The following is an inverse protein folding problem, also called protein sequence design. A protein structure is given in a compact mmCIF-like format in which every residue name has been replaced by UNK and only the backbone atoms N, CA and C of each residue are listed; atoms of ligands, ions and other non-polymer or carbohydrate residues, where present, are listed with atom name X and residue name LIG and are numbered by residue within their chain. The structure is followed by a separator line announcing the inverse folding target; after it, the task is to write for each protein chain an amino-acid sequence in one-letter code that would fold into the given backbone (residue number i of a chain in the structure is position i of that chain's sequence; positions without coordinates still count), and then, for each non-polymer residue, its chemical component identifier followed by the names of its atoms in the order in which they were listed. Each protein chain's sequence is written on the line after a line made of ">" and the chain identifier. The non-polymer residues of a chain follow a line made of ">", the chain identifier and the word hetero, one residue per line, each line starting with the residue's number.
data_IF_033597079837
#
_entry.id   IF_033597079837
#
_cell.length_a   1.000
_cell.length_b   1.000
_cell.length_c   1.000
_cell.angle_alpha   90.00
_cell.angle_beta   90.00
_cell.angle_gamma   90.00
#
_symmetry.space_group_name_H-M   'P 1'
#
loop_
_entity.id
_entity.type
_entity.pdbx_description
1 polymer ?
#
# COMPACT_ATOMS: atom_id res chain seq x y z
N UNK A 1 7.64 -16.29 -33.06
CA UNK A 1 7.62 -16.28 -34.71
C UNK A 1 8.07 -14.33 -35.14
N UNK A 2 9.66 -14.15 -35.22
CA UNK A 2 10.26 -13.46 -35.43
C UNK A 2 9.97 -11.91 -34.43
N UNK A 3 11.42 -11.67 -34.13
CA UNK A 3 12.81 -11.17 -34.04
C UNK A 3 12.93 -10.20 -35.08
N UNK A 4 13.24 -8.73 -34.37
CA UNK A 4 14.21 -7.98 -34.99
C UNK A 4 15.12 -7.79 -33.97
N UNK A 5 16.02 -7.97 -34.20
CA UNK A 5 17.40 -7.56 -33.67
C UNK A 5 18.04 -6.33 -34.49
N UNK A 6 18.06 -5.04 -33.88
CA UNK A 6 18.91 -3.81 -34.41
C UNK A 6 20.40 -3.75 -34.17
N UNK A 7 21.05 -3.88 -34.29
CA UNK A 7 22.65 -3.94 -34.56
C UNK A 7 22.78 -2.01 -35.07
N UNK A 8 23.23 -1.62 -34.13
CA UNK A 8 23.68 -0.10 -34.65
C UNK A 8 25.62 -0.62 -34.31
N UNK A 9 26.24 -0.67 -35.29
CA UNK A 9 27.13 -0.38 -35.26
C UNK A 9 27.34 0.99 -35.54
N UNK A 10 28.02 1.67 -34.87
CA UNK A 10 28.94 2.79 -34.55
C UNK A 10 30.25 2.78 -35.12
N UNK A 11 30.62 3.04 -36.24
CA UNK A 11 31.82 3.35 -37.26
C UNK A 11 32.67 4.48 -37.11
N UNK A 12 33.31 5.17 -35.83
CA UNK A 12 33.33 6.47 -35.77
C UNK A 12 35.39 6.10 -35.64
N UNK A 13 35.82 6.80 -36.71
CA UNK A 13 37.33 7.55 -37.16
C UNK A 13 37.78 7.28 -35.88
N UNK A 14 38.46 6.69 -35.22
CA UNK A 14 39.67 7.47 -33.75
C UNK A 14 40.64 8.60 -34.75
N UNK A 15 40.56 9.80 -34.69
CA UNK A 15 41.03 10.65 -34.38
C UNK A 15 42.12 10.71 -33.47
N UNK A 16 43.44 10.33 -33.35
CA UNK A 16 44.25 10.65 -32.29
C UNK A 16 44.31 11.92 -31.19
N UNK A 17 43.39 12.30 -30.42
CA UNK A 17 43.77 13.76 -29.57
C UNK A 17 45.26 13.76 -29.11
N UNK A 18 45.88 15.19 -29.58
CA UNK A 18 47.02 15.08 -28.89
C UNK A 18 47.31 15.97 -27.72
N UNK A 19 46.45 15.72 -27.05
CA UNK A 19 46.68 16.25 -25.66
C UNK A 19 46.09 15.48 -24.48
N UNK A 20 46.79 14.05 -24.62
CA UNK A 20 46.64 13.11 -23.33
C UNK A 20 48.12 13.77 -22.16
N UNK A 21 47.41 14.02 -20.97
CA UNK A 21 48.42 14.14 -19.74
C UNK A 21 48.85 13.08 -19.73
N UNK A 22 50.10 12.20 -19.11
CA UNK A 22 50.97 11.39 -19.28
C UNK A 22 49.86 10.54 -18.03
N UNK A 23 49.64 9.48 -18.24
CA UNK A 23 48.75 8.46 -17.24
C UNK A 23 50.02 8.13 -16.43
N UNK A 24 49.99 8.57 -15.29
CA UNK A 24 50.74 8.18 -14.16
C UNK A 24 50.45 7.26 -13.26
N UNK A 25 50.87 5.85 -13.61
CA UNK A 25 50.69 4.61 -12.89
C UNK A 25 51.32 4.70 -11.60
N UNK A 26 50.54 4.02 -10.61
CA UNK A 26 50.47 3.83 -9.18
C UNK A 26 50.63 2.65 -8.94
N UNK A 27 51.13 2.16 -7.64
CA UNK A 27 51.27 0.58 -7.01
C UNK A 27 50.06 0.64 -5.83
N UNK A 28 49.92 -0.06 -5.03
CA UNK A 28 49.09 -0.54 -3.95
C UNK A 28 48.89 0.40 -3.17
N UNK A 29 50.19 0.85 -2.39
CA UNK A 29 50.68 1.77 -1.60
C UNK A 29 50.46 2.87 -1.90
N UNK A 30 50.16 3.79 -3.48
CA UNK A 30 50.05 4.67 -3.87
C UNK A 30 51.02 5.34 -4.23
N UNK A 31 52.44 4.55 -4.74
CA UNK A 31 53.60 5.18 -4.94
C UNK A 31 53.49 5.37 -6.50
N UNK A 32 54.59 6.61 -7.28
CA UNK A 32 54.24 6.45 -8.56
C UNK A 32 55.17 5.25 -8.76
N UNK A 33 54.98 4.22 -10.31
CA UNK A 33 55.84 3.34 -10.91
C UNK A 33 55.83 4.06 -12.18
N UNK A 34 57.30 3.59 -12.31
CA UNK A 34 58.06 4.03 -13.48
C UNK A 34 58.79 3.07 -14.35
N UNK A 35 59.43 3.41 -15.35
CA UNK A 35 60.24 2.33 -16.10
C UNK A 35 61.67 2.50 -15.46
N UNK A 36 61.82 1.03 -15.15
CA UNK A 36 63.44 0.97 -14.53
C UNK A 36 64.91 1.22 -15.67
N UNK A 37 64.50 0.81 -16.93
CA UNK A 37 65.41 1.48 -17.97
C UNK A 37 65.43 3.07 -17.86
N UNK A 38 64.63 4.14 -17.83
CA UNK A 38 64.93 5.24 -17.97
C UNK A 38 64.36 6.08 -16.99
N UNK A 39 63.51 5.81 -15.77
CA UNK A 39 62.80 6.47 -14.55
C UNK A 39 61.70 7.09 -15.57
N UNK A 40 61.20 7.02 -16.53
CA UNK A 40 60.14 7.17 -17.58
C UNK A 40 58.57 6.90 -15.94
N UNK A 41 57.82 8.15 -16.10
CA UNK A 41 56.25 7.67 -15.90
C UNK A 41 55.52 7.17 -16.30
N UNK A 42 55.60 7.90 -17.77
CA UNK A 42 54.84 7.07 -19.17
C UNK A 42 54.89 5.67 -19.25
N UNK A 43 54.46 5.11 -18.05
CA UNK A 43 54.23 3.79 -18.72
C UNK A 43 52.58 2.95 -18.52
N UNK A 44 52.27 2.29 -19.82
CA UNK A 44 50.90 1.38 -19.86
C UNK A 44 51.02 0.10 -19.84
N UNK A 45 49.83 -0.44 -19.26
CA UNK A 45 49.63 -1.51 -19.42
C UNK A 45 49.40 -2.25 -21.00
N UNK A 46 50.45 -3.23 -20.97
CA UNK A 46 50.85 -3.77 -23.18
C UNK A 46 50.45 -5.28 -22.60
N UNK A 47 49.14 -5.98 -22.38
CA UNK A 47 48.89 -7.08 -22.34
C UNK A 47 49.65 -7.96 -21.10
N UNK A 48 49.84 -9.14 -21.20
CA UNK A 48 50.09 -10.36 -20.24
C UNK A 48 51.16 -11.36 -20.82
N UNK A 49 52.55 -10.91 -19.80
CA UNK A 49 53.37 -12.18 -19.68
C UNK A 49 52.95 -13.82 -19.90
N UNK A 50 52.37 -14.76 -20.47
CA UNK A 50 51.79 -16.26 -20.26
C UNK A 50 53.27 -17.65 -20.31
N UNK A 51 54.46 -16.57 -20.15
CA UNK A 51 55.46 -17.97 -20.40
C UNK A 51 56.10 -18.23 -19.50
N UNK A 52 55.79 -17.73 -17.78
CA UNK A 52 56.13 -18.10 -16.95
C UNK A 52 54.56 -18.98 -15.94
N UNK A 53 54.96 -19.35 -15.20
CA UNK A 53 53.91 -20.50 -14.42
C UNK A 53 52.80 -19.29 -13.63
N UNK A 54 52.72 -18.43 -13.81
CA UNK A 54 51.98 -17.05 -13.44
C UNK A 54 51.57 -16.19 -14.06
N UNK A 55 50.69 -15.97 -14.79
CA UNK A 55 50.38 -14.79 -15.14
C UNK A 55 50.84 -13.31 -14.69
N UNK A 56 52.00 -12.63 -15.65
CA UNK A 56 52.34 -11.18 -15.23
C UNK A 56 51.97 -10.55 -15.83
N UNK A 57 51.56 -9.03 -15.02
CA UNK A 57 51.39 -7.96 -16.42
C UNK A 57 52.25 -7.17 -16.82
N UNK A 58 52.91 -7.08 -18.14
CA UNK A 58 53.16 -6.62 -18.88
C UNK A 58 53.24 -4.69 -19.22
N UNK A 59 54.14 -4.34 -19.05
CA UNK A 59 54.27 -2.56 -19.12
C UNK A 59 54.92 -2.27 -20.69
N UNK A 60 54.56 -1.07 -20.90
CA UNK A 60 55.09 -1.00 -22.18
C UNK A 60 55.66 0.66 -21.67
N UNK A 61 56.96 0.98 -21.75
CA UNK A 61 57.11 2.75 -21.62
C UNK A 61 57.49 3.56 -23.15
N UNK A 62 56.58 4.42 -23.11
CA UNK A 62 56.48 5.13 -24.10
C UNK A 62 57.98 6.29 -24.51
N UNK A 63 58.54 6.40 -23.08
CA UNK A 63 59.99 7.08 -23.33
C UNK A 63 60.75 6.81 -23.92
N UNK A 64 61.20 5.28 -23.60
CA UNK A 64 62.25 4.64 -23.79
C UNK A 64 61.97 3.16 -24.89
N UNK A 65 60.81 3.21 -25.34
CA UNK A 65 60.00 2.29 -25.68
C UNK A 65 60.57 0.52 -25.63
N UNK A 66 60.81 0.27 -24.21
CA UNK A 66 60.86 -0.94 -24.03
C UNK A 66 59.76 -1.02 -23.05
N UNK A 67 59.83 -2.67 -22.96
CA UNK A 67 58.48 -3.98 -22.05
C UNK A 67 59.51 -3.99 -21.17
N UNK A 68 58.76 -3.99 -19.97
CA UNK A 68 58.97 -4.29 -18.70
C UNK A 68 58.00 -5.03 -17.96
N UNK A 69 58.30 -6.50 -16.97
CA UNK A 69 57.53 -7.06 -16.07
C UNK A 69 57.39 -6.53 -14.66
N UNK A 70 58.51 -5.40 -14.36
CA UNK A 70 58.38 -5.10 -13.21
C UNK A 70 58.56 -3.26 -13.29
N UNK A 71 57.87 -3.00 -13.47
CA UNK A 71 58.31 -1.25 -12.90
C UNK A 71 58.71 -0.77 -11.60
N UNK A 72 59.43 0.06 -11.31
CA UNK A 72 60.00 0.32 -10.10
C UNK A 72 59.32 1.66 -9.70
N UNK A 73 59.40 1.67 -8.41
CA UNK A 73 58.92 3.34 -7.61
C UNK A 73 60.11 4.01 -8.10
N UNK A 74 59.35 4.82 -8.87
CA UNK A 74 60.36 6.18 -9.24
C UNK A 74 59.55 7.38 -8.36
N UNK A 75 58.61 7.65 -7.24
CA UNK A 75 58.46 8.22 -6.59
C UNK A 75 57.44 7.59 -5.60
N UNK A 76 58.27 7.65 -3.71
CA UNK A 76 57.25 7.30 -3.29
C UNK A 76 56.56 7.88 -2.60
N UNK A 77 55.09 7.63 -2.08
CA UNK A 77 54.15 8.57 -1.47
C UNK A 77 54.90 8.45 -0.09
N UNK A 78 54.65 9.93 0.46
CA UNK A 78 55.03 10.84 1.46
C UNK A 78 54.04 9.99 3.11
N UNK A 79 53.21 9.49 2.65
CA UNK A 79 52.33 8.79 3.38
C UNK A 79 50.96 7.99 3.01
N UNK A 80 50.76 7.09 3.41
CA UNK A 80 49.87 6.29 3.54
C UNK A 80 48.59 6.20 4.46
N UNK A 81 47.35 6.65 4.32
CA UNK A 81 46.32 6.54 4.78
C UNK A 81 45.78 5.53 4.82
N UNK A 82 45.81 4.52 6.58
CA UNK A 82 44.86 3.50 6.89
C UNK A 82 43.48 4.04 6.52
N UNK A 83 42.32 3.63 5.63
CA UNK A 83 41.12 3.89 5.53
C UNK A 83 40.61 3.08 6.41
N UNK A 84 39.48 4.05 7.52
CA UNK A 84 38.73 3.83 8.22
C UNK A 84 37.64 2.60 7.91
N UNK A 85 37.41 1.52 8.56
CA UNK A 85 36.69 0.63 7.79
C UNK A 85 35.41 1.15 7.66
N UNK A 86 35.17 0.87 6.50
CA UNK A 86 33.89 1.39 5.44
C UNK A 86 32.70 0.77 6.20
N UNK A 87 31.28 0.81 7.32
CA UNK A 87 30.27 0.60 7.50
C UNK A 87 28.98 0.67 6.51
N UNK A 88 29.73 0.74 5.10
CA UNK A 88 28.57 0.87 3.93
C UNK A 88 28.33 -0.69 3.64
N UNK A 89 27.09 -0.71 3.43
CA UNK A 89 27.37 -1.92 2.78
C UNK A 89 27.04 -2.44 1.28
N UNK A 90 28.22 -3.38 0.92
CA UNK A 90 28.42 -3.34 -0.45
C UNK A 90 26.73 -3.38 -1.65
N UNK A 91 27.45 -2.33 -2.88
CA UNK A 91 26.29 -2.43 -3.55
C UNK A 91 25.79 -3.57 -3.64
N UNK A 92 26.65 -5.04 -4.07
CA UNK A 92 25.93 -5.95 -4.67
C UNK A 92 25.16 -6.98 -3.24
N UNK A 93 25.58 -5.97 -1.98
CA UNK A 93 24.27 -7.03 -1.32
C UNK A 93 23.16 -6.02 -1.14
N UNK A 94 23.59 -4.70 -1.15
CA UNK A 94 21.89 -4.33 -1.33
C UNK A 94 21.13 -4.49 -2.71
N UNK A 95 21.83 -5.07 -3.63
CA UNK A 95 20.73 -5.25 -4.93
C UNK A 95 20.33 -6.62 -3.98
N UNK A 96 20.86 -7.55 -3.96
CA UNK A 96 20.50 -8.47 -3.41
C UNK A 96 19.12 -8.85 -2.59
N UNK A 97 19.55 -7.98 -1.29
CA UNK A 97 18.35 -7.55 -0.74
C UNK A 97 17.42 -7.09 -1.34
N UNK A 98 17.36 -5.68 -2.33
CA UNK A 98 15.93 -5.36 -2.68
C UNK A 98 15.50 -6.18 -3.47
N UNK A 99 16.23 -7.24 -4.36
CA UNK A 99 15.54 -8.36 -5.01
C UNK A 99 14.56 -8.93 -4.47
N UNK A 100 15.05 -9.54 -3.09
CA UNK A 100 14.47 -10.30 -2.08
C UNK A 100 13.29 -9.57 -1.94
N UNK A 101 13.29 -8.66 -1.26
CA UNK A 101 12.20 -7.71 -0.58
C UNK A 101 10.88 -7.60 -2.19
N UNK A 102 11.59 -7.03 -3.32
CA UNK A 102 10.68 -7.12 -4.21
C UNK A 102 9.82 -8.26 -4.66
N UNK A 103 10.48 -9.61 -4.33
CA UNK A 103 9.85 -10.95 -4.54
C UNK A 103 8.74 -11.07 -3.80
N UNK A 104 9.57 -10.75 -1.81
CA UNK A 104 8.29 -10.78 -1.12
C UNK A 104 7.03 -10.19 -1.21
N UNK A 105 6.83 -8.91 -1.48
CA UNK A 105 5.98 -8.14 -2.13
C UNK A 105 5.05 -8.13 -3.16
N UNK A 106 5.67 -9.07 -4.04
CA UNK A 106 5.40 -10.08 -4.70
C UNK A 106 4.21 -10.74 -4.21
N UNK A 107 4.71 -11.71 -3.88
CA UNK A 107 3.91 -12.76 -3.39
C UNK A 107 3.31 -12.16 -2.49
N UNK A 108 3.16 -11.28 -1.39
CA UNK A 108 2.31 -10.98 -0.71
C UNK A 108 1.16 -10.03 -1.29
N UNK A 109 1.43 -9.47 -2.37
CA UNK A 109 0.43 -8.77 -3.29
C UNK A 109 -0.80 -9.66 -3.89
N UNK A 110 0.10 -10.68 -4.71
CA UNK A 110 -0.93 -11.63 -5.05
C UNK A 110 -1.54 -12.58 -4.19
N UNK A 111 -1.33 -12.51 -2.74
CA UNK A 111 -2.40 -12.95 -1.99
C UNK A 111 -3.12 -12.43 -1.24
N UNK A 112 -3.08 -11.32 -1.72
CA UNK A 112 -4.14 -10.01 -1.27
C UNK A 112 -5.05 -9.57 -2.01
N UNK A 113 -5.01 -10.01 -3.19
CA UNK A 113 -5.56 -9.70 -4.63
C UNK A 113 -7.22 -9.46 -4.17
N UNK A 114 -7.20 -10.79 -3.50
CA UNK A 114 -8.71 -11.47 -3.18
C UNK A 114 -8.67 -12.63 -2.17
N UNK A 115 -9.34 -12.09 -1.16
CA UNK A 115 -8.84 -12.54 0.13
C UNK A 115 -10.56 -13.45 0.57
N UNK A 116 -10.10 -14.71 0.57
CA UNK A 116 -11.03 -15.69 0.46
C UNK A 116 -11.97 -15.39 1.88
N UNK A 117 -12.83 -15.26 2.78
CA UNK A 117 -13.44 -15.63 4.07
C UNK A 117 -14.53 -16.69 3.41
N UNK A 118 -14.52 -17.75 4.30
CA UNK A 118 -16.12 -18.69 4.91
C UNK A 118 -17.05 -18.42 5.61
N UNK A 119 -18.39 -18.59 5.20
CA UNK A 119 -18.89 -17.59 6.00
C UNK A 119 -19.73 -19.46 6.70
N UNK A 120 -19.52 -19.17 7.90
CA UNK A 120 -20.32 -20.82 8.85
C UNK A 120 -21.25 -20.84 9.27
N UNK A 121 -22.26 -19.62 8.94
CA UNK A 121 -23.34 -19.27 9.15
C UNK A 121 -24.14 -19.73 7.72
N UNK A 122 -25.61 -20.31 8.31
CA UNK A 122 -26.52 -20.60 6.92
C UNK A 122 -27.61 -19.85 6.97
N UNK A 123 -27.93 -18.98 5.59
CA UNK A 123 -29.09 -17.98 5.03
C UNK A 123 -28.53 -16.54 4.88
N UNK A 124 -29.51 -15.85 5.22
CA UNK A 124 -28.55 -14.63 4.77
C UNK A 124 -28.38 -13.99 5.88
N UNK A 125 -26.90 -12.73 5.80
CA UNK A 125 -26.16 -12.26 6.65
C UNK A 125 -25.79 -10.80 5.93
N UNK A 126 -25.81 -9.31 6.88
CA UNK A 126 -25.61 -8.35 6.78
C UNK A 126 -23.93 -7.71 7.06
N UNK A 127 -23.54 -6.79 6.31
CA UNK A 127 -22.62 -6.25 6.67
C UNK A 127 -22.82 -4.77 6.92
N UNK A 128 -22.70 -4.22 8.19
CA UNK A 128 -22.79 -2.53 8.30
C UNK A 128 -21.70 -2.26 8.29
N UNK A 129 -21.31 -1.21 7.15
CA UNK A 129 -20.16 -0.31 6.62
C UNK A 129 -19.67 0.96 7.64
N UNK A 130 -19.12 0.80 8.39
CA UNK A 130 -18.91 2.41 9.05
C UNK A 130 -18.29 2.86 8.24
N UNK A 131 -18.45 3.85 8.62
CA UNK A 131 -17.49 5.42 7.52
C UNK A 131 -16.57 6.40 8.58
N UNK A 132 -15.73 6.46 8.42
CA UNK A 132 -14.36 7.92 9.33
C UNK A 132 -15.34 7.54 10.38
N UNK A 133 -14.85 6.82 11.42
CA UNK A 133 -15.63 7.13 12.91
C UNK A 133 -15.18 8.47 13.58
N UNK A 134 -14.25 8.93 13.32
CA UNK A 134 -13.15 9.89 13.97
C UNK A 134 -13.57 9.76 15.74
N UNK A 135 -13.51 8.81 16.23
CA UNK A 135 -14.10 8.85 17.51
C UNK A 135 -13.22 9.79 18.53
N UNK A 136 -12.21 10.31 18.11
CA UNK A 136 -11.50 11.53 18.99
C UNK A 136 -12.15 12.69 19.05
N UNK A 137 -13.19 12.82 17.61
CA UNK A 137 -13.51 14.23 17.37
C UNK A 137 -14.78 14.82 17.93
N UNK A 138 -14.54 16.03 19.00
CA UNK A 138 -15.83 16.74 19.40
C UNK A 138 -16.68 16.92 18.66
N UNK A 139 -16.91 16.26 17.09
CA UNK A 139 -18.11 16.99 16.85
C UNK A 139 -18.86 15.52 16.18
N UNK A 140 -18.01 14.44 16.32
CA UNK A 140 -18.50 12.79 16.17
C UNK A 140 -19.64 12.74 17.36
N UNK A 141 -20.45 12.15 16.68
CA UNK A 141 -22.16 11.41 17.10
C UNK A 141 -21.28 9.81 17.77
N UNK A 142 -20.94 9.97 18.96
CA UNK A 142 -20.22 8.63 19.70
C UNK A 142 -21.68 8.00 20.26
N UNK A 143 -23.03 8.59 20.21
CA UNK A 143 -23.94 8.04 20.84
C UNK A 143 -24.43 6.88 19.53
N UNK A 144 -24.49 7.37 18.54
CA UNK A 144 -24.68 6.75 17.44
C UNK A 144 -23.75 5.33 16.95
N UNK A 145 -22.81 5.85 17.39
CA UNK A 145 -21.44 4.82 17.45
C UNK A 145 -21.74 3.46 18.16
N UNK A 146 -22.12 3.98 19.35
CA UNK A 146 -22.16 3.12 20.26
C UNK A 146 -23.80 2.31 20.75
N UNK A 147 -24.86 2.98 19.92
CA UNK A 147 -25.97 2.32 19.35
C UNK A 147 -26.04 1.25 18.46
N UNK A 148 -25.55 1.70 17.21
CA UNK A 148 -25.24 0.83 15.54
C UNK A 148 -23.98 -0.26 16.53
N UNK A 149 -22.93 -0.29 17.43
CA UNK A 149 -22.46 -1.59 17.88
C UNK A 149 -23.15 -2.10 18.91
N UNK A 150 -24.02 -1.74 19.14
CA UNK A 150 -24.67 -2.58 20.33
C UNK A 150 -25.68 -3.12 19.62
N UNK A 151 -26.32 -2.71 18.42
CA UNK A 151 -27.33 -3.77 17.37
C UNK A 151 -26.86 -4.74 16.69
N UNK A 152 -25.48 -4.30 16.22
CA UNK A 152 -24.57 -4.72 15.30
C UNK A 152 -24.45 -6.38 16.47
N UNK A 153 -23.70 -6.49 17.71
CA UNK A 153 -23.14 -7.12 18.65
C UNK A 153 -24.46 -8.46 19.03
N UNK A 154 -25.55 -7.55 18.74
CA UNK A 154 -27.36 -8.30 19.18
C UNK A 154 -27.64 -9.16 18.16
N UNK A 155 -27.67 -8.83 17.06
CA UNK A 155 -28.08 -9.35 16.06
C UNK A 155 -27.23 -10.56 15.07
N UNK A 156 -27.86 -11.81 15.05
CA UNK A 156 -27.36 -12.92 14.43
C UNK A 156 -26.82 -13.00 13.04
N UNK A 157 -25.95 -13.27 12.56
CA UNK A 157 -25.36 -12.58 11.10
C UNK A 157 -25.27 -11.39 10.47
N UNK A 158 -25.58 -10.64 11.54
CA UNK A 158 -25.07 -9.14 11.41
C UNK A 158 -23.98 -9.21 11.42
N UNK A 159 -22.80 -8.65 10.70
CA UNK A 159 -21.23 -8.21 11.02
C UNK A 159 -20.44 -6.83 10.44
N UNK A 160 -19.82 -6.21 11.08
CA UNK A 160 -19.26 -5.15 11.16
C UNK A 160 -18.01 -5.04 10.70
N UNK A 161 -17.81 -3.80 9.33
CA UNK A 161 -16.71 -3.70 8.24
C UNK A 161 -16.62 -1.94 8.90
N UNK A 162 -15.31 -2.02 8.42
CA UNK A 162 -14.43 -0.44 8.83
C UNK A 162 -13.97 0.45 7.20
N UNK A 163 -14.19 1.31 7.26
CA UNK A 163 -13.77 1.64 5.82
C UNK A 163 -12.31 3.24 6.36
N UNK A 164 -11.81 2.98 7.59
CA UNK A 164 -10.69 3.63 7.88
C UNK A 164 -11.20 5.03 9.11
N UNK A 165 -10.06 5.92 9.20
CA UNK A 165 -10.02 7.01 9.67
C UNK A 165 -10.81 6.88 11.08
N UNK A 166 -10.37 6.25 11.79
CA UNK A 166 -11.13 5.42 13.27
C UNK A 166 -11.06 6.57 14.28
N UNK A 167 -9.97 7.86 13.83
CA UNK A 167 -9.38 8.50 14.99
C UNK A 167 -8.68 9.71 14.04
N UNK A 168 -8.51 11.26 14.61
CA UNK A 168 -7.90 12.39 13.89
C UNK A 168 -6.60 12.04 13.78
N UNK A 169 -5.73 11.61 15.08
CA UNK A 169 -4.52 11.11 14.39
C UNK A 169 -3.60 12.35 13.50
N UNK A 170 -3.53 13.78 14.31
CA UNK A 170 -3.07 14.72 14.02
C UNK A 170 -1.74 15.06 13.46
N UNK A 171 -0.96 14.73 13.21
CA UNK A 171 0.60 14.58 12.66
C UNK A 171 1.29 15.81 12.07
N UNK A 172 2.23 16.36 12.19
CA UNK A 172 2.88 16.88 11.06
C UNK A 172 2.31 18.55 11.39
N UNK A 173 2.51 19.20 10.05
CA UNK A 173 1.21 20.27 10.11
C UNK A 173 -0.07 20.83 10.77
N UNK A 174 -0.82 19.01 10.80
CA UNK A 174 -1.90 19.53 11.35
C UNK A 174 -1.83 19.44 12.80
N UNK A 175 -0.90 18.98 13.67
CA UNK A 175 -0.74 18.51 14.93
C UNK A 175 -1.05 19.74 15.35
N UNK A 176 -1.23 20.76 15.10
CA UNK A 176 -1.60 22.04 15.72
C UNK A 176 -3.88 22.17 16.06
N UNK A 177 -3.84 20.99 15.30
CA UNK A 177 -5.69 20.99 15.32
C UNK A 177 -5.71 20.59 16.79
N UNK A 178 -5.02 19.50 17.65
CA UNK A 178 -5.35 19.17 18.83
C UNK A 178 -5.50 20.32 19.29
N UNK A 179 -5.12 21.41 19.25
CA UNK A 179 -5.48 22.59 20.02
C UNK A 179 -7.10 22.70 19.68
N UNK A 180 -7.65 22.41 18.89
CA UNK A 180 -9.24 22.65 18.69
C UNK A 180 -9.99 21.62 19.37
N UNK A 181 -9.15 20.46 19.54
CA UNK A 181 -10.02 19.33 20.02
C UNK A 181 -9.96 19.31 21.83
N UNK A 182 -11.17 18.62 22.88
CA UNK A 182 -10.82 18.01 23.49
C UNK A 182 -10.36 17.11 24.17
N UNK A 183 -10.03 15.89 23.32
CA UNK A 183 -9.15 14.81 23.42
C UNK A 183 -7.80 14.70 23.35
N UNK A 184 -6.94 14.17 23.81
CA UNK A 184 -5.18 14.05 23.96
C UNK A 184 -4.86 13.01 23.22
N UNK A 185 -3.89 12.63 22.07
CA UNK A 185 -3.81 11.78 21.51
C UNK A 185 -3.35 10.12 22.15
N UNK A 186 -3.44 10.36 23.40
CA UNK A 186 -3.20 9.45 24.33
C UNK A 186 -5.05 9.10 24.45
N UNK A 187 -5.49 9.67 24.70
CA UNK A 187 -7.12 9.47 24.23
C UNK A 187 -7.91 9.15 23.76
N UNK A 188 -7.42 9.55 22.76
CA UNK A 188 -7.52 9.26 21.10
C UNK A 188 -7.56 7.82 21.42
N UNK A 189 -5.96 7.02 21.40
CA UNK A 189 -5.63 5.90 20.85
C UNK A 189 -6.78 4.98 22.07
N UNK A 190 -7.16 5.39 23.03
CA UNK A 190 -8.15 4.43 24.28
C UNK A 190 -9.47 4.53 23.51
N UNK A 191 -10.08 5.52 22.79
CA UNK A 191 -11.16 5.30 22.55
C UNK A 191 -11.40 4.26 21.01
N UNK A 192 -10.11 4.67 20.14
CA UNK A 192 -9.59 4.02 19.14
C UNK A 192 -9.91 2.25 19.44
N UNK A 193 -9.28 2.02 20.73
CA UNK A 193 -8.63 0.70 20.75
C UNK A 193 -10.24 0.07 21.61
N UNK A 194 -11.13 0.88 22.44
CA UNK A 194 -12.18 0.75 22.75
C UNK A 194 -13.24 0.27 21.77
N UNK A 195 -13.39 1.37 20.65
CA UNK A 195 -14.40 1.37 19.33
C UNK A 195 -13.98 -0.63 18.76
N UNK A 196 -12.32 -0.41 18.72
CA UNK A 196 -12.16 -1.52 17.74
C UNK A 196 -12.56 -3.21 18.31
N UNK A 197 -12.20 -2.94 20.01
CA UNK A 197 -12.44 -4.29 20.34
C UNK A 197 -14.01 -4.35 20.63
N UNK A 198 -15.23 -3.27 20.42
CA UNK A 198 -16.29 -3.04 20.74
C UNK A 198 -17.41 -4.05 19.96
N UNK A 199 -17.26 -4.48 18.48
CA UNK A 199 -16.92 -5.33 17.93
C UNK A 199 -16.33 -6.76 17.24
N UNK A 200 -17.07 -7.63 16.41
CA UNK A 200 -16.40 -8.40 15.44
C UNK A 200 -16.51 -8.30 14.36
N UNK A 201 -14.93 -7.89 13.82
CA UNK A 201 -14.93 -7.07 12.56
C UNK A 201 -14.70 -8.28 11.45
N UNK A 202 -15.62 -8.39 10.53
CA UNK A 202 -15.38 -9.03 9.17
C UNK A 202 -14.23 -8.35 8.76
N UNK A 203 -14.05 -7.13 8.27
CA UNK A 203 -12.95 -6.64 7.77
C UNK A 203 -12.58 -4.67 8.35
N UNK A 204 -11.66 -4.91 8.90
CA UNK A 204 -11.18 -3.31 8.77
C UNK A 204 -9.68 -2.82 8.05
N UNK A 205 -10.45 -1.68 7.35
CA UNK A 205 -9.63 -1.13 6.28
C UNK A 205 -8.65 -0.10 7.14
N UNK A 206 -7.40 0.42 6.98
CA UNK A 206 -6.63 1.40 7.60
C UNK A 206 -7.19 2.91 6.44
N UNK A 207 -7.66 4.05 7.05
CA UNK A 207 -7.15 5.15 5.99
C UNK A 207 -5.94 5.97 6.18
N UNK A 208 -6.14 6.94 5.79
CA UNK A 208 -4.77 8.04 5.67
C UNK A 208 -4.84 8.08 7.19
N UNK A 209 -5.62 8.61 8.17
CA UNK A 209 -6.02 9.23 9.67
C UNK A 209 -4.99 7.74 10.16
N UNK A 210 -4.63 6.46 10.22
CA UNK A 210 -4.64 5.57 10.81
C UNK A 210 -3.17 5.32 10.82
N UNK A 211 -3.00 5.89 9.11
CA UNK A 211 -1.07 5.35 8.83
C UNK A 211 -0.30 6.75 9.11
N UNK A 212 -0.64 7.66 9.48
CA UNK A 212 0.36 9.08 9.47
C UNK A 212 1.08 8.79 10.73
N UNK A 213 1.34 8.14 11.27
CA UNK A 213 2.13 7.94 12.77
C UNK A 213 3.57 7.05 12.09
N UNK A 214 3.29 7.43 11.08
CA UNK A 214 4.85 7.15 10.19
C UNK A 214 5.26 5.47 10.74
N UNK A 215 6.28 5.18 11.74
CA UNK A 215 6.85 3.76 11.80
C UNK A 215 5.66 3.02 12.76
N UNK A 216 5.22 2.33 12.46
CA UNK A 216 4.31 1.09 13.30
C UNK A 216 2.78 1.22 12.24
N UNK A 217 1.93 0.53 13.14
CA UNK A 217 0.96 0.64 13.04
C UNK A 217 -0.01 -0.01 14.10
N UNK A 218 -0.50 1.00 14.54
CA UNK A 218 -1.02 0.87 16.01
C UNK A 218 -2.33 -0.41 15.75
N UNK A 219 -3.19 0.29 14.96
CA UNK A 219 -4.02 -0.82 14.48
C UNK A 219 -4.01 -2.52 14.14
N UNK A 220 -2.81 -2.50 13.60
CA UNK A 220 -2.23 -3.68 13.35
C UNK A 220 -2.20 -4.83 14.88
N UNK A 221 -1.69 -3.90 15.68
CA UNK A 221 -1.42 -4.54 16.99
C UNK A 221 -2.66 -4.83 17.50
N UNK A 222 -4.07 -3.97 17.21
CA UNK A 222 -4.92 -4.04 17.94
C UNK A 222 -5.76 -4.97 17.66
N UNK A 223 -5.30 -4.91 16.30
CA UNK A 223 -6.71 -6.16 15.22
C UNK A 223 -5.92 -7.65 15.21
N UNK A 224 -4.43 -7.98 16.21
CA UNK A 224 -3.90 -8.76 16.12
C UNK A 224 -5.12 -10.30 16.78
N UNK A 225 -5.57 -9.64 17.67
CA UNK A 225 -5.99 -10.38 19.09
C UNK A 225 -7.82 -10.64 17.99
N UNK A 226 -8.28 -9.61 16.77
CA UNK A 226 -9.52 -10.30 16.14
C UNK A 226 -9.15 -11.56 14.64
N UNK A 227 -10.21 -11.52 14.52
CA UNK A 227 -10.33 -12.82 13.65
C UNK A 227 -10.85 -12.15 12.00
N UNK A 228 -11.09 -10.71 12.47
CA UNK A 228 -10.99 -9.85 10.88
C UNK A 228 -10.12 -9.29 10.21
N UNK A 229 -10.32 -9.29 9.07
CA UNK A 229 -9.26 -9.31 7.33
C UNK A 229 -9.24 -7.72 8.17
N UNK A 230 -7.71 -7.13 8.32
CA UNK A 230 -7.06 -6.10 8.48
C UNK A 230 -6.32 -5.86 7.16
N UNK A 231 -6.68 -4.58 6.73
CA UNK A 231 -5.59 -4.36 5.39
C UNK A 231 -5.60 -2.81 5.43
N UNK A 232 -4.44 -2.69 4.94
CA UNK A 232 -4.17 -0.92 4.53
C UNK A 232 -4.62 -0.36 3.61
N UNK A 233 -5.42 0.98 3.30
CA UNK A 233 -5.86 1.50 2.10
C UNK A 233 -7.28 0.12 1.60
N UNK A 234 -7.70 -0.84 1.51
CA UNK A 234 -8.50 -1.42 0.63
C UNK A 234 -8.19 -2.83 1.06
N UNK A 235 -9.18 -3.61 1.13
CA UNK A 235 -9.36 -5.18 1.30
C UNK A 235 -10.75 -5.34 0.04
N UNK A 236 -9.95 -6.57 -0.83
CA UNK A 236 -10.97 -7.40 -1.49
C UNK A 236 -11.55 -8.41 -0.93
N UNK A 237 -12.22 -9.16 -0.80
CA UNK A 237 -12.66 -10.16 -0.21
C UNK A 237 -13.94 -11.29 -1.14
N UNK A 238 -13.46 -12.39 -0.95
CA UNK A 238 -14.66 -13.05 -1.69
C UNK A 238 -15.14 -13.82 -0.17
N UNK A 239 -16.67 -13.88 -0.30
CA UNK A 239 -17.16 -14.50 0.50
C UNK A 239 -18.18 -15.45 -0.22
N UNK A 240 -17.67 -17.24 0.97
CA UNK A 240 -17.91 -18.16 0.39
C UNK A 240 -18.59 -18.11 1.77
N UNK A 241 -19.86 -19.11 1.10
CA UNK A 241 -21.38 -19.28 1.95
C UNK A 241 -21.62 -21.09 1.02
N UNK A 242 -22.03 -21.44 2.67
CA UNK A 242 -22.57 -23.04 2.59
C UNK A 242 -22.95 -23.58 1.57
N UNK A 243 -23.44 -22.67 0.92
CA UNK A 243 -24.49 -23.09 -0.01
C UNK A 243 -23.83 -22.87 -1.77
N UNK A 244 -22.20 -22.82 -1.50
CA UNK A 244 -21.67 -22.40 -2.37
C UNK A 244 -21.73 -21.20 -3.36
N UNK A 245 -22.29 -20.14 -2.96
CA UNK A 245 -22.44 -18.97 -3.43
C UNK A 245 -21.05 -17.91 -3.02
N UNK A 246 -20.80 -17.16 -4.20
CA UNK A 246 -20.00 -16.34 -3.22
C UNK A 246 -20.05 -14.90 -4.42
N UNK A 247 -19.53 -14.18 -2.83
CA UNK A 247 -19.82 -12.95 -3.00
C UNK A 247 -18.85 -11.61 -2.80
N UNK A 248 -18.17 -11.17 -4.31
CA UNK A 248 -17.12 -10.78 -3.70
C UNK A 248 -17.59 -9.19 -3.54
N UNK A 249 -16.88 -8.30 -2.56
CA UNK A 249 -16.82 -7.36 -1.79
C UNK A 249 -15.73 -6.38 -1.96
N UNK A 250 -15.24 -5.07 -2.47
CA UNK A 250 -14.17 -4.09 -2.43
C UNK A 250 -14.54 -3.02 -1.23
N UNK A 251 -14.08 -3.27 -0.10
CA UNK A 251 -13.71 -2.10 0.98
C UNK A 251 -12.62 -1.61 0.70
N UNK A 252 -12.67 -0.07 0.14
CA UNK A 252 -11.27 0.62 0.38
C UNK A 252 -11.68 2.19 1.27
N UNK A 253 -10.66 2.77 1.55
CA UNK A 253 -10.74 4.28 2.67
C UNK A 253 -11.23 4.83 1.06
N UNK A 254 -10.68 4.75 -0.23
CA UNK A 254 -11.00 5.79 -1.20
C UNK A 254 -11.05 5.16 -2.86
N UNK A 255 -11.73 4.82 -3.11
CA UNK A 255 -11.95 4.91 -4.67
C UNK A 255 -11.58 6.79 -5.45
N UNK A 256 -10.46 6.58 -6.66
CA UNK A 256 -10.04 6.97 -7.28
C UNK A 256 -11.40 7.87 -8.20
N UNK A 257 -11.79 9.35 -8.01
CA UNK A 257 -12.66 10.17 -8.59
C UNK A 257 -14.00 10.78 -8.12
N UNK A 258 -13.88 11.96 -8.72
CA UNK A 258 -14.82 13.41 -7.86
C UNK A 258 -15.72 13.92 -8.89
N UNK A 259 -16.87 14.29 -8.31
CA UNK A 259 -17.86 15.00 -9.09
C UNK A 259 -18.59 15.80 -8.35
N UNK A 260 -18.58 16.76 -8.88
CA UNK A 260 -19.67 17.80 -7.98
C UNK A 260 -21.23 17.44 -8.05
N UNK A 261 -21.83 16.46 -8.85
CA UNK A 261 -23.03 16.08 -8.65
C UNK A 261 -23.67 14.87 -8.51
N UNK A 262 -21.73 14.42 -8.26
CA UNK A 262 -22.67 12.19 -7.72
C UNK A 262 -21.34 12.22 -6.63
N UNK A 263 -22.10 12.23 -5.61
CA UNK A 263 -20.80 11.93 -4.27
C UNK A 263 -20.56 10.20 -3.98
N UNK A 264 -21.04 9.84 -4.94
CA UNK A 264 -20.72 8.24 -5.10
C UNK A 264 -19.77 7.77 -6.59
N UNK A 265 -19.61 9.26 -7.02
CA UNK A 265 -18.67 8.93 -8.47
C UNK A 265 -17.43 7.77 -8.51
N UNK A 266 -16.95 7.97 -7.52
CA UNK A 266 -15.65 7.28 -7.50
C UNK A 266 -15.61 6.09 -7.32
N UNK A 267 -16.17 6.01 -6.54
CA UNK A 267 -17.02 4.33 -6.46
C UNK A 267 -17.59 3.12 -7.48
N UNK A 268 -18.70 4.52 -7.74
CA UNK A 268 -20.07 4.04 -9.13
C UNK A 268 -18.63 3.37 -10.08
N UNK A 269 -17.85 4.31 -10.57
CA UNK A 269 -16.66 4.49 -11.62
C UNK A 269 -15.41 3.03 -12.01
N UNK A 270 -15.89 2.82 -10.34
CA UNK A 270 -14.63 1.41 -10.46
C UNK A 270 -15.33 0.40 -10.55
N UNK A 271 -16.74 0.12 -10.22
CA UNK A 271 -17.09 -0.62 -10.37
C UNK A 271 -17.64 -0.57 -12.10
N UNK A 272 -17.92 0.24 -12.55
CA UNK A 272 -18.51 0.08 -13.94
C UNK A 272 -16.94 0.03 -15.04
N UNK A 273 -16.23 0.56 -14.37
CA UNK A 273 -14.72 0.43 -15.64
C UNK A 273 -13.64 -0.53 -15.20
N UNK A 274 -13.80 -0.94 -13.86
CA UNK A 274 -12.57 -1.83 -13.24
C UNK A 274 -13.10 -2.61 -12.67
N UNK A 275 -13.35 -3.43 -11.37
CA UNK A 275 -13.75 -4.11 -10.27
C UNK A 275 -14.76 -4.41 -11.10
N UNK A 276 -15.63 -5.37 -11.14
CA UNK A 276 -16.33 -6.23 -11.42
C UNK A 276 -17.04 -6.70 -9.70
N UNK A 277 -17.20 -6.35 -8.90
CA UNK A 277 -17.42 -6.97 -7.55
C UNK A 277 -18.85 -7.00 -7.29
N UNK A 278 -19.67 -7.65 -6.44
CA UNK A 278 -20.97 -7.62 -6.14
C UNK A 278 -21.43 -6.15 -4.89
N UNK A 279 -20.06 -6.02 -4.26
CA UNK A 279 -20.72 -4.31 -3.44
C UNK A 279 -19.33 -3.89 -3.10
N UNK A 280 -18.98 -2.89 -3.54
CA UNK A 280 -17.71 -1.65 -3.55
C UNK A 280 -18.22 -0.63 -2.00
N UNK A 281 -17.29 -0.22 -1.53
CA UNK A 281 -17.70 0.47 -0.31
C UNK A 281 -16.57 1.34 -0.08
N UNK A 282 -16.47 2.72 0.34
CA UNK A 282 -15.76 3.46 0.62
C UNK A 282 -16.11 4.89 1.59
N UNK A 283 -15.02 5.36 2.00
CA UNK A 283 -14.95 6.51 3.15
C UNK A 283 -14.58 8.00 2.77
N UNK A 284 -13.63 8.45 3.48
CA UNK A 284 -12.76 9.44 3.05
C UNK A 284 -13.32 11.10 2.82
N UNK A 285 -14.49 10.81 2.10
CA UNK A 285 -14.90 12.16 1.48
C UNK A 285 -15.99 12.58 2.61
N UNK A 286 -16.20 12.33 3.62
CA UNK A 286 -17.19 12.48 4.70
C UNK A 286 -19.21 12.67 4.41
N UNK A 287 -19.03 12.33 2.43
CA UNK A 287 -20.28 12.25 2.12
C UNK A 287 -21.35 10.80 2.28
N UNK A 288 -22.06 10.71 1.72
CA UNK A 288 -23.22 9.99 1.75
C UNK A 288 -23.31 9.71 -0.05
N UNK A 289 -23.26 8.51 -0.81
CA UNK A 289 -23.52 8.41 -1.76
C UNK A 289 -24.09 6.96 -2.16
N UNK A 290 -25.30 6.51 -3.04
CA UNK A 290 -25.09 5.20 -3.65
C UNK A 290 -25.78 4.85 -4.53
N UNK A 291 -25.10 3.89 -5.35
CA UNK A 291 -25.80 3.81 -7.03
C UNK A 291 -25.61 2.12 -6.96
N UNK A 292 -26.73 1.87 -7.84
CA UNK A 292 -26.80 0.54 -8.24
C UNK A 292 -26.31 0.38 -10.12
N UNK A 293 -25.38 -0.81 -10.44
CA UNK A 293 -25.07 -0.57 -11.33
C UNK A 293 -25.53 -2.39 -11.74
N UNK A 294 -25.49 -2.91 -13.17
CA UNK A 294 -25.59 -3.56 -13.78
C UNK A 294 -24.60 -3.91 -15.07
N UNK A 295 -24.01 -4.38 -14.86
CA UNK A 295 -23.25 -5.28 -16.08
C UNK A 295 -23.97 -6.11 -17.33
N UNK A 296 -23.81 -5.24 -18.68
CA UNK A 296 -24.26 -6.14 -18.98
C UNK A 296 -24.28 -7.44 -19.93
N UNK A 297 -23.39 -7.74 -19.66
CA UNK A 297 -22.66 -8.50 -20.48
C UNK A 297 -22.07 -10.10 -19.49
N UNK A 298 -22.10 -9.78 -17.81
CA UNK A 298 -22.28 -10.83 -17.03
C UNK A 298 -23.99 -11.01 -16.24
N UNK A 299 -24.52 -9.92 -16.23
CA UNK A 299 -25.66 -9.49 -15.58
C UNK A 299 -25.21 -9.30 -14.28
N UNK A 300 -24.30 -9.32 -13.45
CA UNK A 300 -23.81 -8.88 -12.19
C UNK A 300 -24.03 -8.06 -11.95
N UNK A 301 -24.85 -7.73 -11.33
CA UNK A 301 -25.78 -6.25 -10.00
C UNK A 301 -24.41 -5.69 -9.18
N UNK A 302 -24.24 -5.05 -9.31
CA UNK A 302 -23.19 -3.78 -8.45
C UNK A 302 -23.67 -3.24 -7.38
N UNK A 303 -23.22 -2.98 -6.10
CA UNK A 303 -23.76 -1.96 -5.22
C UNK A 303 -22.59 -0.99 -5.22
N UNK A 304 -22.48 0.06 -5.71
CA UNK A 304 -21.31 1.30 -4.94
C UNK A 304 -22.03 2.12 -3.63
N UNK A 305 -21.22 1.94 -2.73
CA UNK A 305 -21.42 2.91 -1.55
C UNK A 305 -20.25 3.91 -1.42
N UNK A 306 -19.99 5.20 -1.36
CA UNK A 306 -19.70 5.89 -0.77
C UNK A 306 -20.20 6.14 0.63
N UNK A 307 -20.04 6.39 1.88
CA UNK A 307 -20.31 6.46 3.06
C UNK A 307 -19.51 7.26 3.58
N UNK A 308 -20.49 8.38 4.06
CA UNK A 308 -20.23 8.97 5.60
C UNK A 308 -19.58 9.19 6.62
N UNK A 309 -19.14 10.01 7.53
CA UNK A 309 -18.37 10.14 8.23
C UNK A 309 -19.40 9.90 9.57
N UNK A 310 -19.02 9.77 10.77
CA UNK A 310 -19.72 9.84 12.00
C UNK A 310 -19.71 11.39 12.59
N UNK A 311 -18.81 11.97 12.00
CA UNK A 311 -18.50 13.43 12.31
C UNK A 311 -19.07 14.31 12.19
N UNK A 312 -20.68 14.50 12.76
CA UNK A 312 -21.58 14.92 12.33
C UNK A 312 -21.46 16.84 12.24
N UNK A 313 -20.55 17.65 13.08
CA UNK A 313 -20.07 18.61 13.41
C UNK A 313 -18.83 18.82 12.93
N UNK A 314 -18.94 18.69 11.58
CA UNK A 314 -17.12 19.27 11.21
C UNK A 314 -16.94 20.97 11.21
N UNK A 315 -16.29 20.73 11.99
CA UNK A 315 -15.53 22.89 11.73
C UNK A 315 -14.91 22.86 10.52
N UNK A 316 -14.01 22.05 10.04
CA UNK A 316 -12.99 22.22 8.67
C UNK A 316 -14.22 22.49 7.60
N UNK A 317 -15.04 21.75 7.62
CA UNK A 317 -16.43 21.77 6.21
C UNK A 317 -17.33 22.96 6.59
N UNK A 318 -17.74 23.37 8.01
CA UNK A 318 -18.05 24.69 8.16
C UNK A 318 -17.05 25.54 7.89
N UNK A 319 -15.76 25.96 7.89
CA UNK A 319 -15.16 26.68 7.52
C UNK A 319 -14.86 27.21 5.88
N UNK A 320 -15.02 25.85 5.19
CA UNK A 320 -14.88 25.81 3.55
C UNK A 320 -16.15 26.31 3.33
N UNK A 321 -17.19 26.77 3.69
CA UNK A 321 -19.00 26.53 3.05
C UNK A 321 -19.21 25.52 2.53
N UNK A 322 -18.90 23.90 3.26
CA UNK A 322 -19.04 22.85 2.51
C UNK A 322 -20.93 22.92 3.14
N UNK A 323 -21.71 22.37 1.99
CA UNK A 323 -23.09 21.79 1.91
C UNK A 323 -22.77 20.28 3.19
N UNK A 324 -23.59 20.30 4.37
CA UNK A 324 -23.96 18.40 4.72
C UNK A 324 -24.79 17.66 3.89
N UNK A 325 -24.11 17.12 3.14
CA UNK A 325 -24.52 15.80 2.37
C UNK A 325 -24.09 13.95 3.22
N UNK A 326 -24.15 14.34 4.18
CA UNK A 326 -24.11 13.00 5.03
C UNK A 326 -25.68 12.66 5.69
N UNK A 327 -25.79 11.74 4.69
CA UNK A 327 -27.68 10.94 4.46
C UNK A 327 -26.82 9.44 5.05
N UNK A 328 -25.66 8.93 5.26
CA UNK A 328 -25.79 7.65 6.57
C UNK A 328 -24.02 7.46 6.43
N UNK A 329 -23.93 7.06 7.14
CA UNK A 329 -22.17 6.87 7.86
C UNK A 329 -22.31 5.46 8.50
N UNK A 330 -23.35 4.84 8.42
CA UNK A 330 -23.26 3.22 8.63
C UNK A 330 -24.42 2.68 8.09
N UNK A 331 -24.31 2.46 6.31
CA UNK A 331 -25.28 1.44 5.50
C UNK A 331 -24.91 0.39 5.99
N UNK A 332 -25.84 -0.83 5.31
CA UNK A 332 -25.48 -1.79 6.02
C UNK A 332 -26.06 -2.85 4.27
N UNK A 333 -25.23 -3.44 3.64
CA UNK A 333 -25.80 -4.34 2.84
C UNK A 333 -26.35 -5.88 3.58
N UNK A 334 -27.25 -6.51 2.81
CA UNK A 334 -28.11 -7.69 3.08
C UNK A 334 -27.56 -8.41 1.79
N UNK A 335 -26.97 -9.60 2.38
CA UNK A 335 -26.52 -10.21 1.13
C UNK A 335 -27.67 -11.85 1.54
N UNK A 336 -28.63 -12.30 0.36
CA UNK A 336 -29.17 -13.60 0.65
C UNK A 336 -28.66 -14.32 -0.32
N UNK A 337 -28.32 -15.25 0.21
CA UNK A 337 -27.29 -16.07 -1.08
C UNK A 337 -28.21 -17.20 -1.77
N UNK A 338 -29.23 -17.11 -1.55
CA UNK A 338 -30.16 -18.04 -2.26
C UNK A 338 -30.59 -17.70 -3.54
N UNK A 339 -30.22 -16.59 -4.01
CA UNK A 339 -30.25 -15.53 -5.30
C UNK A 339 -28.92 -15.70 -6.44
N UNK A 340 -29.37 -15.39 -7.68
CA UNK A 340 -28.29 -15.15 -8.41
C UNK A 340 -27.98 -13.95 -8.34
N UNK A 341 -26.76 -14.06 -9.30
CA UNK A 341 -25.67 -12.84 -9.43
C UNK A 341 -26.92 -11.54 -9.78
N UNK A 342 -27.88 -11.45 -10.88
CA UNK A 342 -28.29 -11.03 -11.85
C UNK A 342 -30.25 -10.23 -11.11
N UNK A 343 -30.11 -11.14 -9.57
CA UNK A 343 -31.40 -11.06 -9.17
C UNK A 343 -31.19 -9.85 -7.80
N UNK A 344 -31.99 -8.97 -8.06
CA UNK A 344 -32.14 -7.90 -7.12
C UNK A 344 -32.11 -8.45 -5.14
N UNK A 345 -32.54 -9.08 -5.19
CA UNK A 345 -33.00 -10.01 -4.26
C UNK A 345 -31.64 -10.33 -3.45
N UNK A 346 -30.42 -10.64 -4.23
CA UNK A 346 -29.23 -11.07 -3.50
C UNK A 346 -28.18 -10.34 -2.63
N UNK A 347 -28.81 -8.71 -3.17
CA UNK A 347 -28.78 -7.74 -2.17
C UNK A 347 -29.43 -6.33 -2.20
N UNK A 348 -29.73 -5.89 -0.96
CA UNK A 348 -30.26 -5.34 -0.20
C UNK A 348 -29.57 -4.27 0.43
N UNK A 349 -29.63 -3.02 -0.10
CA UNK A 349 -28.79 -2.31 0.70
C UNK A 349 -29.97 -1.11 2.12
N UNK A 350 -29.60 -1.19 3.32
CA UNK A 350 -30.27 -0.26 3.83
C UNK A 350 -29.17 0.68 4.72
N UNK A 351 -29.55 1.58 5.00
CA UNK A 351 -28.95 2.84 5.48
C UNK A 351 -29.10 2.96 7.08
N UNK A 352 -29.63 2.24 7.76
CA UNK A 352 -29.92 2.24 9.48
C UNK A 352 -29.31 0.78 9.43
N UNK A 353 -28.54 0.82 10.42
CA UNK A 353 -28.64 -0.67 11.47
C UNK A 353 -29.70 -1.14 11.69
N UNK A 354 -30.34 -0.51 12.64
CA UNK A 354 -31.41 -1.24 13.44
C UNK A 354 -32.25 -1.19 12.32
N UNK A 355 -32.72 -0.49 11.45
CA UNK A 355 -33.54 -1.25 10.48
C UNK A 355 -32.96 -2.51 9.75
N UNK A 356 -31.92 -2.52 9.22
CA UNK A 356 -31.45 -3.52 8.51
C UNK A 356 -31.43 -4.66 9.29
N UNK A 357 -30.95 -4.49 11.25
CA UNK A 357 -31.25 -5.66 11.76
C UNK A 357 -32.36 -6.39 12.03
N UNK A 358 -33.52 -5.50 12.31
CA UNK A 358 -34.94 -5.89 11.85
C UNK A 358 -35.28 -6.90 11.04
N UNK A 359 -34.55 -6.53 9.72
CA UNK A 359 -35.12 -7.16 8.42
C UNK A 359 -34.55 -8.17 8.10
N UNK A 360 -32.96 -8.19 8.50
CA UNK A 360 -32.32 -9.41 8.14
C UNK A 360 -32.81 -10.47 9.60
N UNK A 361 -33.01 -10.65 10.65
CA UNK A 361 -33.74 -10.86 11.73
C UNK A 361 -35.06 -11.58 11.02
N UNK A 362 -36.03 -10.95 10.35
CA UNK A 362 -37.16 -11.00 9.59
C UNK A 362 -36.82 -12.45 8.22
N UNK A 363 -35.55 -11.97 7.65
CA UNK A 363 -35.29 -12.92 6.19
C UNK A 363 -34.49 -14.21 7.46
N UNK A 364 -33.88 -14.24 8.44
CA UNK A 364 -33.78 -15.51 9.28
C UNK A 364 -34.58 -16.25 9.91
N UNK A 365 -35.60 -16.02 9.98
CA UNK A 365 -36.49 -16.98 10.89
C UNK A 365 -36.82 -18.07 10.68
N UNK A 366 -36.61 -18.86 9.05
CA UNK A 366 -36.44 -20.16 8.62
C UNK A 366 -34.88 -20.94 8.92
N UNK A 367 -34.31 -19.83 9.81
CA UNK A 367 -32.95 -20.48 10.19
C UNK A 367 -32.59 -20.37 11.12
N UNK A 368 -32.78 -19.86 11.86
CA UNK A 368 -32.33 -19.35 13.28
C UNK A 368 -33.58 -19.80 14.65
N UNK A 369 -34.91 -20.65 13.99
CA UNK A 369 -36.16 -20.91 14.88
C UNK A 369 -35.37 -22.65 15.51
#
# INVERSE_FOLDING_TARGET
>A
MVGLEDHYIYRGKYMPNQNTTPHIVKDIDGHIIGCPHCGSRDIRKDGFDYKASKKKQRWYCRGCKRKTLSPEIIERNPFVVEQPVNEDIPVEDLIKHRLKLYKQKQVAKDSRQLVNININIDGPIGIAHFGDPHVDDDGTDLSQIIAYSDVINNTKGLFAGNLGDIQNNWIGRLATLYGQQSTSARESWKLSEYFVNKLDWLYLVAGNHDVWSGDGDPLEFIMRDHNGLYERWGARMNLKFPNGKEIRINARHTFKGNSMWNTAHGVAKAAQMGWKDHILTCGHTHVSGYQVLKDPASGLISHALQVASFKIHDSYAEKLGLDDKNIFNCPVTIIDPRYEDDDNRLITTLFNPIVAAEYLAFLRKDYDG
#
